data_IF_858967554266
#
_entry.id   IF_858967554266
#
_cell.length_a   1.000
_cell.length_b   1.000
_cell.length_c   1.000
_cell.angle_alpha   90.00
_cell.angle_beta   90.00
_cell.angle_gamma   90.00
#
_symmetry.space_group_name_H-M   'P 1'
#
loop_
_entity.id
_entity.type
_entity.pdbx_description
1 polymer ?
#
# COMPACT_ATOMS: atom_id res chain seq x y z
N UNK A 1 10.41 -16.72 3.12
CA UNK A 1 11.39 -15.72 3.82
C UNK A 1 10.22 -15.01 5.01
N UNK A 2 11.06 -14.54 6.25
CA UNK A 2 10.12 -13.67 6.84
C UNK A 2 9.70 -12.33 6.06
N UNK A 3 8.77 -11.99 5.81
CA UNK A 3 8.78 -10.44 5.39
C UNK A 3 9.20 -9.44 6.17
N UNK A 4 10.33 -8.92 6.19
CA UNK A 4 11.04 -7.42 7.26
C UNK A 4 9.99 -6.59 6.58
N UNK A 5 9.89 -5.59 7.81
CA UNK A 5 9.52 -3.88 7.97
C UNK A 5 10.45 -3.45 7.33
N UNK A 6 10.17 -2.98 6.08
CA UNK A 6 10.88 -1.69 5.67
C UNK A 6 10.93 -0.49 5.94
N UNK A 7 11.98 0.09 5.99
CA UNK A 7 11.92 1.37 7.07
C UNK A 7 12.56 2.52 5.38
N UNK A 8 12.01 3.34 4.90
CA UNK A 8 12.76 4.31 3.89
C UNK A 8 12.20 5.34 4.56
N UNK A 9 13.31 6.30 4.21
CA UNK A 9 13.16 7.89 4.58
C UNK A 9 12.79 9.07 3.33
N UNK A 10 11.65 9.44 3.22
CA UNK A 10 11.89 10.43 2.19
C UNK A 10 11.43 11.99 2.26
N UNK A 11 12.06 12.86 1.49
CA UNK A 11 12.08 14.66 1.43
C UNK A 11 10.41 14.63 0.49
N UNK A 12 9.87 15.32 1.46
CA UNK A 12 8.30 15.99 0.46
C UNK A 12 8.56 17.06 -0.25
N UNK A 13 7.99 17.06 -1.53
CA UNK A 13 7.78 18.14 -2.51
C UNK A 13 7.21 19.34 -1.91
N UNK A 14 7.64 20.54 -2.22
CA UNK A 14 6.33 21.73 -2.36
C UNK A 14 6.49 22.09 -1.11
N UNK A 15 6.86 21.41 0.32
CA UNK A 15 7.43 21.87 1.93
C UNK A 15 8.69 22.17 2.30
N UNK A 16 9.18 22.92 2.27
CA UNK A 16 11.19 23.71 2.92
C UNK A 16 11.45 22.10 3.79
N UNK A 17 11.87 21.44 3.80
CA UNK A 17 12.81 20.28 4.07
C UNK A 17 11.91 19.46 4.56
N UNK A 18 10.62 19.28 4.64
CA UNK A 18 9.59 18.14 5.42
C UNK A 18 9.64 16.80 4.94
N UNK A 19 10.77 15.92 6.08
CA UNK A 19 10.97 15.08 5.93
C UNK A 19 9.73 13.71 6.47
N UNK A 20 9.93 12.65 5.87
CA UNK A 20 9.07 11.34 6.33
C UNK A 20 9.60 10.36 6.42
N UNK A 21 9.43 9.33 7.32
CA UNK A 21 10.20 8.33 7.20
C UNK A 21 8.67 7.71 7.16
N UNK A 22 8.91 6.42 5.83
CA UNK A 22 7.82 5.25 5.57
C UNK A 22 8.02 4.10 5.82
N UNK A 23 7.01 3.19 6.76
CA UNK A 23 7.62 2.21 7.14
C UNK A 23 6.36 1.23 6.63
N UNK A 24 7.00 0.53 5.28
CA UNK A 24 6.10 -0.74 5.03
C UNK A 24 5.69 -2.03 5.29
N UNK A 25 4.84 -2.24 6.16
CA UNK A 25 4.58 -3.27 7.10
C UNK A 25 4.11 -4.49 5.69
N UNK A 26 4.57 -6.04 5.92
CA UNK A 26 4.03 -7.44 4.90
C UNK A 26 2.19 -7.15 5.37
N UNK A 27 2.07 -6.87 6.48
CA UNK A 27 0.75 -7.19 6.75
C UNK A 27 -0.24 -6.32 6.31
N UNK A 28 0.24 -5.34 5.26
CA UNK A 28 -0.73 -4.53 4.70
C UNK A 28 -0.72 -3.31 4.62
N UNK A 29 0.13 -2.81 5.13
CA UNK A 29 -0.44 -1.28 5.77
C UNK A 29 1.02 -0.25 5.57
N UNK A 30 0.84 0.55 5.51
CA UNK A 30 2.01 2.05 5.45
C UNK A 30 1.93 2.96 6.31
N UNK A 31 3.00 2.93 7.32
CA UNK A 31 2.59 4.40 8.18
C UNK A 31 3.99 5.07 7.76
N UNK A 32 3.44 6.04 8.14
CA UNK A 32 4.22 7.22 7.56
C UNK A 32 4.42 8.19 8.99
N UNK A 33 5.57 8.38 9.19
CA UNK A 33 6.42 9.28 10.27
C UNK A 33 6.43 10.80 10.03
N UNK A 34 6.24 11.86 10.84
CA UNK A 34 7.39 12.90 10.32
C UNK A 34 7.72 13.72 11.78
N UNK A 35 9.31 13.05 11.95
CA UNK A 35 9.77 13.40 12.89
C UNK A 35 10.12 15.01 13.60
N UNK A 36 9.32 15.76 12.59
CA UNK A 36 9.44 17.51 12.35
C UNK A 36 8.64 18.10 13.42
N UNK A 37 7.16 16.91 13.26
CA UNK A 37 6.00 17.54 13.69
C UNK A 37 5.16 16.70 14.31
N UNK A 38 6.21 15.31 15.04
CA UNK A 38 5.15 14.65 15.81
C UNK A 38 4.08 13.69 14.84
N UNK A 39 3.70 14.08 13.84
CA UNK A 39 2.63 13.49 12.79
C UNK A 39 2.65 11.80 12.57
N UNK A 40 1.88 11.20 13.01
CA UNK A 40 1.95 10.13 12.90
C UNK A 40 0.76 9.55 11.62
N UNK A 41 0.75 8.70 10.65
CA UNK A 41 -0.21 8.71 9.20
C UNK A 41 0.00 7.17 9.44
N UNK A 42 -1.28 6.51 8.66
CA UNK A 42 -1.72 5.17 8.54
C UNK A 42 -2.33 5.09 7.30
N UNK A 43 -2.18 3.92 6.44
CA UNK A 43 -2.91 3.76 5.35
C UNK A 43 -2.82 2.09 4.81
N UNK A 44 -4.07 1.53 4.47
CA UNK A 44 -4.31 -0.01 4.24
C UNK A 44 -3.51 0.12 2.83
N UNK A 45 -2.38 -0.68 1.66
CA UNK A 45 -1.95 -0.75 0.66
C UNK A 45 -3.11 -0.63 -0.32
N UNK A 46 -4.38 -1.61 -0.05
CA UNK A 46 -5.19 -1.48 -0.89
C UNK A 46 -5.99 -0.06 -1.05
N UNK A 47 -6.07 1.04 -0.32
CA UNK A 47 -6.37 2.16 -0.20
C UNK A 47 -5.66 3.28 -0.77
N UNK A 48 -4.46 2.84 -0.88
CA UNK A 48 -3.44 4.11 -1.99
C UNK A 48 -3.63 3.87 -3.38
N UNK A 49 -3.34 5.34 -3.94
CA UNK A 49 -3.17 5.40 -5.02
C UNK A 49 -1.98 6.71 -5.04
N UNK A 50 -1.60 6.03 -6.77
CA UNK A 50 -0.53 6.84 -7.25
C UNK A 50 -0.50 7.87 -8.59
N UNK A 51 -0.78 8.98 -8.50
CA UNK A 51 -1.27 9.83 -8.94
C UNK A 51 0.01 10.68 -10.07
N UNK A 52 0.49 10.82 -10.65
CA UNK A 52 1.15 12.63 -10.89
C UNK A 52 2.45 12.59 -9.31
N UNK A 53 3.32 11.67 -9.50
CA UNK A 53 4.43 11.95 -8.41
C UNK A 53 3.78 11.79 -7.13
N UNK A 54 2.30 11.89 -6.73
CA UNK A 54 1.32 11.77 -5.60
C UNK A 54 0.90 10.77 -5.33
N UNK A 55 0.74 10.48 -3.67
CA UNK A 55 0.60 9.10 -3.23
C UNK A 55 -0.79 9.71 -2.29
N UNK A 56 -1.76 9.16 -2.39
CA UNK A 56 -3.19 8.96 -1.98
C UNK A 56 -3.82 8.30 -1.42
N UNK A 57 -4.17 8.76 -0.14
CA UNK A 57 -4.57 7.51 0.70
C UNK A 57 -6.22 8.34 0.83
N UNK A 58 -7.60 7.30 0.15
CA UNK A 58 -8.69 7.24 -0.20
C UNK A 58 -9.33 6.74 0.76
N UNK A 59 -10.75 6.70 0.51
CA UNK A 59 -11.58 5.78 1.15
C UNK A 59 -12.13 4.17 0.32
N UNK A 60 -11.38 4.43 -1.03
CA UNK A 60 -11.70 3.09 -2.08
C UNK A 60 -12.95 3.33 -2.53
N UNK A 61 -13.30 4.12 -2.67
CA UNK A 61 -14.91 4.40 -3.16
C UNK A 61 -14.79 4.41 -4.40
N UNK A 62 -15.22 4.06 -5.84
CA UNK A 62 -14.92 3.69 -7.06
C UNK A 62 -15.28 4.38 -7.90
N UNK A 63 -15.97 5.48 -7.64
CA UNK A 63 -17.03 6.32 -8.77
C UNK A 63 -16.86 8.17 -7.73
N UNK A 64 -16.93 9.14 -8.19
CA UNK A 64 -16.91 10.26 -8.52
C UNK A 64 -16.72 11.36 -7.55
N UNK A 65 -16.29 10.92 -6.36
CA UNK A 65 -16.17 11.75 -4.90
C UNK A 65 -14.96 11.05 -3.85
N UNK A 66 -14.35 10.41 -4.12
CA UNK A 66 -13.19 9.94 -3.79
C UNK A 66 -12.19 11.24 -3.09
N UNK A 67 -12.92 11.42 -1.78
CA UNK A 67 -12.01 12.21 -0.64
C UNK A 67 -10.55 11.74 -0.49
N UNK A 68 -9.69 12.33 -0.67
CA UNK A 68 -8.46 12.31 -0.10
C UNK A 68 -8.49 12.71 1.23
N UNK A 69 -7.89 11.45 2.11
CA UNK A 69 -8.17 12.03 3.26
C UNK A 69 -6.52 12.51 4.09
N UNK A 70 -6.08 11.94 3.29
CA UNK A 70 -4.18 12.65 2.79
C UNK A 70 -3.62 12.18 1.77
N UNK A 71 -3.00 13.45 0.94
CA UNK A 71 -2.11 13.35 0.01
C UNK A 71 -0.22 13.90 -0.03
N UNK A 72 1.05 13.16 -0.27
CA UNK A 72 2.09 12.98 -0.29
C UNK A 72 2.67 13.29 -1.62
N UNK A 73 3.31 14.37 -1.82
CA UNK A 73 4.37 14.31 -3.51
C UNK A 73 5.61 14.35 -2.83
N UNK A 74 5.97 13.32 -3.51
CA UNK A 74 7.69 13.02 -3.87
C UNK A 74 8.40 12.94 -4.45
N UNK A 75 9.64 13.17 -4.54
CA UNK A 75 10.39 13.58 -6.13
C UNK A 75 10.00 12.08 -6.68
N UNK A 76 10.06 12.15 -8.25
CA UNK A 76 9.86 11.05 -9.12
C UNK A 76 10.35 10.02 -9.22
N UNK A 77 11.78 10.29 -8.69
CA UNK A 77 12.48 9.20 -8.43
C UNK A 77 11.76 8.42 -7.01
N UNK A 78 11.80 8.96 -6.77
CA UNK A 78 11.33 8.61 -4.73
C UNK A 78 10.13 7.48 -5.14
N UNK A 79 9.21 7.98 -5.55
CA UNK A 79 8.11 7.61 -5.97
C UNK A 79 8.02 6.43 -6.47
N UNK A 80 8.68 6.18 -7.41
CA UNK A 80 8.78 5.15 -8.24
C UNK A 80 9.56 4.23 -7.19
N UNK A 81 10.41 4.21 -6.93
CA UNK A 81 11.15 3.15 -5.79
C UNK A 81 9.82 2.75 -4.46
N UNK A 82 9.47 3.69 -4.09
CA UNK A 82 8.12 3.45 -3.01
C UNK A 82 7.18 2.78 -3.55
N UNK A 83 6.41 3.21 -4.84
CA UNK A 83 5.45 1.90 -5.81
C UNK A 83 6.13 0.66 -5.99
N UNK A 84 7.35 0.71 -6.16
CA UNK A 84 8.22 -0.49 -6.19
C UNK A 84 7.91 -1.66 -5.14
N UNK A 85 8.48 -1.12 -3.96
CA UNK A 85 8.17 -1.61 -2.80
C UNK A 85 7.05 -1.95 -2.53
N UNK A 86 5.92 -1.60 -2.64
CA UNK A 86 4.74 -1.59 -2.26
C UNK A 86 4.60 -2.71 -3.06
N UNK A 87 4.20 -2.64 -3.78
CA UNK A 87 4.17 -3.71 -5.40
C UNK A 87 4.93 -4.82 -4.73
N UNK A 88 6.06 -5.17 -4.75
CA UNK A 88 7.03 -6.18 -4.49
C UNK A 88 6.18 -6.60 -2.86
N UNK A 89 6.31 -5.67 -2.41
CA UNK A 89 5.59 -6.46 -0.76
C UNK A 89 4.18 -7.08 -0.85
N UNK A 90 2.98 -6.47 -1.81
CA UNK A 90 1.33 -6.66 -1.82
C UNK A 90 1.96 -8.11 -2.28
N UNK A 91 2.80 -8.48 -3.67
CA UNK A 91 3.15 -9.54 -4.65
C UNK A 91 3.37 -11.32 -3.32
N UNK A 92 4.43 -10.34 -2.73
CA UNK A 92 5.19 -11.24 -2.00
C UNK A 92 3.98 -12.19 -0.50
N UNK A 93 3.22 -11.16 -0.29
CA UNK A 93 2.54 -11.17 0.83
C UNK A 93 1.05 -12.30 0.79
N UNK A 94 0.62 -11.95 -0.71
CA UNK A 94 -0.59 -12.92 -1.16
C UNK A 94 -0.02 -14.66 -0.92
N UNK A 95 -0.82 -15.48 0.14
CA UNK A 95 -0.59 -16.67 -0.17
C UNK A 95 -0.79 -16.94 -1.27
N UNK A 96 0.07 -17.64 -2.01
CA UNK A 96 0.27 -18.89 -3.71
C UNK A 96 -1.67 -19.13 -3.46
N UNK A 97 -2.50 -18.61 -4.04
CA UNK A 97 -4.19 -19.35 -4.15
C UNK A 97 -3.66 -20.61 -4.91
N UNK A 98 -3.47 -21.60 -4.12
CA UNK A 98 -3.41 -22.76 -4.57
C UNK A 98 -4.85 -23.14 -5.41
N UNK A 99 -5.01 -23.62 -6.41
CA UNK A 99 -6.86 -23.71 -6.79
C UNK A 99 -7.14 -25.12 -6.14
N UNK A 100 -8.25 -24.58 -5.34
CA UNK A 100 -8.47 -25.55 -4.30
C UNK A 100 -9.43 -26.64 -5.44
N UNK A 101 -8.70 -27.85 -5.80
CA UNK A 101 -9.65 -28.79 -6.13
C UNK A 101 -11.09 -28.94 -6.13
N UNK A 102 -12.01 -28.23 -7.14
CA UNK A 102 -13.86 -28.51 -6.82
C UNK A 102 -13.61 -30.10 -6.40
N UNK A 103 -14.73 -29.81 -5.26
CA UNK A 103 -14.88 -31.68 -5.12
C UNK A 103 -16.05 -32.04 -6.48
N UNK A 104 -15.90 -33.40 -6.51
CA UNK A 104 -15.82 -33.82 -7.76
C UNK A 104 -17.93 -34.13 -7.28
N UNK A 105 -18.82 -33.51 -7.70
CA UNK A 105 -20.29 -33.28 -7.38
C UNK A 105 -20.67 -34.98 -7.38
N UNK A 106 -20.90 -35.38 -6.33
CA UNK A 106 -21.32 -36.91 -6.71
C UNK A 106 -22.63 -36.92 -6.87
N UNK A 107 -22.54 -37.82 -7.93
CA UNK A 107 -24.17 -38.45 -8.90
C UNK A 107 -24.45 -39.23 -7.98
N UNK A 108 -25.94 -38.85 -7.38
CA UNK A 108 -26.93 -39.41 -6.93
C UNK A 108 -27.69 -40.22 -7.93
N UNK A 109 -27.70 -41.54 -7.91
CA UNK A 109 -27.92 -42.73 -8.50
C UNK A 109 -29.30 -42.69 -7.82
N UNK A 110 -30.68 -42.41 -8.48
CA UNK A 110 -31.76 -42.63 -8.25
C UNK A 110 -32.15 -44.47 -8.45
N UNK A 111 -32.62 -44.67 -7.61
CA UNK A 111 -32.76 -46.25 -7.54
C UNK A 111 -34.25 -46.39 -8.07
#
# INVERSE_FOLDING_TARGET
MPLDIIKKTYKLVGQTDLIAQFTLIPSGTLNIWFPETGLQMEAPYNQLRFENDTLLYTNGMHYSQARAFWSLTLKGSDMSELKKLIIEICTQSRPLHQPTPMPKRKRWLAA
#
